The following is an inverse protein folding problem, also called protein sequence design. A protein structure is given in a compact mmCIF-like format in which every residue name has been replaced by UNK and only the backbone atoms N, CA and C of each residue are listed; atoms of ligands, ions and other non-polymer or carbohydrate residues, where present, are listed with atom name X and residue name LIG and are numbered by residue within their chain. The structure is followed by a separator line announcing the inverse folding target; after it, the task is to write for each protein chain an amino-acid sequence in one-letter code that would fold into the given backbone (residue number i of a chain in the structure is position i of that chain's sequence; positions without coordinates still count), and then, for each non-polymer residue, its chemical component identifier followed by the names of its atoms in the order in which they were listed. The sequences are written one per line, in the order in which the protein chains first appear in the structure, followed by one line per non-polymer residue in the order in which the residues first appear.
data_IF_791731794554
#
_entry.id   IF_791731794554
#
_cell.length_a   1.000
_cell.length_b   1.000
_cell.length_c   1.000
_cell.angle_alpha   90.00
_cell.angle_beta   90.00
_cell.angle_gamma   90.00
#
_symmetry.space_group_name_H-M   'P 1'
#
loop_
_entity.id
_entity.type
_entity.pdbx_description
1 polymer ?
#
# COMPACT_ATOMS: atom_id res chain seq x y z
N UNK A 1 -35.72 -2.02 -27.93
CA UNK A 1 -35.89 -3.01 -27.11
C UNK A 1 -35.04 -3.11 -25.78
N UNK A 2 -35.63 -3.39 -24.67
CA UNK A 2 -34.79 -3.10 -23.59
C UNK A 2 -34.43 -4.50 -22.64
N UNK A 3 -33.45 -4.64 -22.80
CA UNK A 3 -32.89 -5.80 -22.52
C UNK A 3 -32.65 -5.69 -20.80
N UNK A 4 -33.23 -7.51 -20.42
CA UNK A 4 -33.02 -7.29 -18.88
C UNK A 4 -31.93 -7.48 -18.17
N UNK A 5 -31.50 -6.21 -17.25
CA UNK A 5 -30.82 -6.17 -16.46
C UNK A 5 -30.14 -7.14 -15.66
N UNK A 6 -29.37 -7.42 -15.61
CA UNK A 6 -28.73 -8.92 -15.04
C UNK A 6 -27.29 -8.30 -14.02
N UNK A 7 -27.07 -8.66 -12.71
CA UNK A 7 -26.33 -8.79 -11.87
C UNK A 7 -25.98 -9.58 -11.04
N UNK A 8 -24.88 -9.48 -10.25
CA UNK A 8 -24.26 -10.81 -9.11
C UNK A 8 -25.99 -11.14 -8.42
N UNK A 9 -25.65 -12.37 -8.12
CA UNK A 9 -27.18 -12.99 -7.49
C UNK A 9 -28.66 -13.24 -8.75
N UNK A 10 -28.65 -12.76 -9.52
CA UNK A 10 -29.16 -12.92 -10.64
C UNK A 10 -29.43 -14.04 -11.27
N UNK A 11 -30.73 -14.61 -11.88
CA UNK A 11 -29.94 -16.15 -12.05
C UNK A 11 -31.08 -16.20 -13.50
N UNK A 12 -31.47 -17.37 -14.57
CA UNK A 12 -32.02 -17.78 -15.83
C UNK A 12 -31.16 -17.12 -16.74
N UNK A 13 -31.88 -17.28 -18.16
CA UNK A 13 -31.41 -17.59 -19.29
C UNK A 13 -31.02 -16.40 -20.22
N UNK A 14 -31.01 -15.17 -19.20
CA UNK A 14 -30.68 -13.51 -19.48
C UNK A 14 -29.32 -13.86 -19.07
N UNK A 15 -28.78 -14.31 -17.97
CA UNK A 15 -27.54 -14.79 -17.62
C UNK A 15 -26.65 -15.52 -17.69
N UNK A 16 -27.39 -16.85 -18.50
CA UNK A 16 -26.80 -17.97 -19.51
C UNK A 16 -26.42 -16.98 -21.03
N UNK A 17 -27.24 -16.27 -21.25
CA UNK A 17 -27.44 -15.52 -22.58
C UNK A 17 -25.64 -14.65 -22.42
N UNK A 18 -25.30 -13.86 -21.22
CA UNK A 18 -24.40 -12.99 -20.68
C UNK A 18 -23.16 -14.05 -20.61
N UNK A 19 -23.33 -15.08 -19.65
CA UNK A 19 -21.99 -15.62 -19.90
C UNK A 19 -21.74 -16.23 -21.46
N UNK A 20 -21.96 -16.57 -22.48
CA UNK A 20 -22.02 -17.03 -23.32
C UNK A 20 -21.55 -15.93 -24.50
N UNK A 21 -21.82 -14.51 -24.20
CA UNK A 21 -21.27 -13.69 -24.57
C UNK A 21 -20.02 -13.02 -24.14
N UNK A 22 -19.67 -13.07 -23.28
CA UNK A 22 -18.51 -12.93 -22.58
C UNK A 22 -17.82 -14.04 -22.81
N UNK A 23 -18.00 -15.32 -23.04
CA UNK A 23 -17.13 -16.23 -23.72
C UNK A 23 -16.45 -16.10 -24.90
N UNK A 24 -17.86 -15.45 -25.68
CA UNK A 24 -17.32 -15.32 -26.99
C UNK A 24 -16.59 -13.83 -27.24
N UNK A 25 -16.42 -13.00 -26.24
CA UNK A 25 -15.41 -12.09 -26.41
C UNK A 25 -14.25 -12.27 -25.07
N UNK A 26 -13.91 -14.04 -25.19
CA UNK A 26 -12.36 -14.22 -24.47
C UNK A 26 -12.42 -14.46 -23.18
N UNK A 27 -13.98 -14.72 -22.03
CA UNK A 27 -13.78 -14.60 -21.25
C UNK A 27 -13.96 -16.64 -21.34
N UNK A 28 -14.14 -17.29 -20.00
CA UNK A 28 -13.74 -18.16 -19.93
C UNK A 28 -14.68 -18.86 -18.56
N UNK A 29 -16.14 -18.57 -18.65
CA UNK A 29 -16.98 -18.63 -17.42
C UNK A 29 -17.72 -20.18 -18.12
N UNK A 30 -18.52 -20.39 -16.89
CA UNK A 30 -19.85 -21.82 -16.67
C UNK A 30 -20.57 -20.82 -16.90
N UNK A 31 -21.61 -21.68 -18.08
CA UNK A 31 -22.85 -20.97 -18.78
C UNK A 31 -23.89 -21.98 -17.92
N UNK A 32 -23.52 -21.23 -16.13
CA UNK A 32 -24.77 -21.98 -15.72
C UNK A 32 -25.97 -21.25 -15.21
N UNK A 33 -26.13 -19.85 -15.75
CA UNK A 33 -26.88 -18.98 -15.61
C UNK A 33 -27.37 -18.16 -14.69
N UNK A 34 -26.29 -18.26 -13.49
CA UNK A 34 -25.94 -17.78 -12.27
C UNK A 34 -24.91 -16.77 -12.20
N UNK A 35 -25.46 -15.49 -11.95
CA UNK A 35 -24.32 -14.78 -11.89
C UNK A 35 -23.38 -14.32 -10.58
N UNK A 36 -22.89 -15.24 -10.56
CA UNK A 36 -21.77 -15.79 -9.66
C UNK A 36 -20.78 -14.52 -9.52
N UNK A 37 -19.91 -14.27 -8.68
CA UNK A 37 -18.19 -14.05 -8.50
C UNK A 37 -17.50 -13.69 -9.84
N UNK A 38 -17.46 -14.70 -10.79
CA UNK A 38 -16.47 -15.34 -11.44
C UNK A 38 -17.45 -14.45 -12.87
N UNK A 39 -18.64 -14.25 -13.21
CA UNK A 39 -19.58 -13.83 -13.91
C UNK A 39 -19.25 -11.96 -13.31
N UNK A 40 -19.16 -11.91 -12.25
CA UNK A 40 -18.79 -10.33 -12.01
C UNK A 40 -18.17 -9.89 -11.92
N UNK A 41 -17.01 -10.73 -12.14
CA UNK A 41 -15.13 -10.13 -12.44
C UNK A 41 -15.43 -10.46 -13.93
N UNK A 42 -15.65 -10.93 -14.86
CA UNK A 42 -15.31 -10.90 -15.92
C UNK A 42 -16.59 -9.70 -16.87
N UNK A 43 -17.66 -9.33 -16.20
CA UNK A 43 -18.48 -8.50 -16.62
C UNK A 43 -17.92 -6.66 -16.41
N UNK A 44 -17.10 -6.90 -15.35
CA UNK A 44 -16.15 -5.47 -14.79
C UNK A 44 -14.80 -5.56 -16.02
N UNK A 45 -14.42 -6.49 -16.11
CA UNK A 45 -13.03 -6.66 -16.33
C UNK A 45 -14.10 -6.24 -18.54
N UNK A 46 -14.49 -6.58 -18.65
CA UNK A 46 -15.32 -6.40 -20.06
C UNK A 46 -15.80 -5.05 -20.43
N UNK A 47 -16.29 -4.58 -18.95
CA UNK A 47 -16.89 -2.86 -19.13
C UNK A 47 -15.80 -1.93 -18.74
N UNK A 48 -14.89 -2.09 -18.44
CA UNK A 48 -13.38 -1.80 -18.04
C UNK A 48 -12.40 -1.68 -19.88
N UNK A 49 -12.14 -3.06 -20.23
CA UNK A 49 -11.74 -2.92 -22.05
C UNK A 49 -12.47 -2.06 -22.52
N UNK A 50 -13.82 -1.60 -22.88
CA UNK A 50 -15.05 -1.46 -23.67
C UNK A 50 -15.42 0.38 -23.23
N UNK A 51 -14.64 0.53 -22.58
CA UNK A 51 -14.93 2.68 -21.60
C UNK A 51 -16.31 2.23 -21.40
N UNK A 52 -16.65 1.33 -20.52
CA UNK A 52 -17.89 1.59 -20.18
C UNK A 52 -17.74 1.41 -18.26
N UNK A 53 -18.75 2.30 -17.93
CA UNK A 53 -18.72 1.94 -16.16
C UNK A 53 -18.12 0.42 -15.90
N UNK A 54 -17.73 -0.04 -15.17
CA UNK A 54 -17.07 -1.37 -15.06
C UNK A 54 -17.91 -1.29 -13.04
N UNK A 55 -18.79 -1.35 -13.78
CA UNK A 55 -19.87 -1.89 -12.24
C UNK A 55 -20.05 -3.00 -12.07
N UNK A 56 -20.13 -3.98 -13.00
CA UNK A 56 -20.22 -5.48 -12.90
C UNK A 56 -21.83 -5.72 -13.06
N UNK A 57 -22.54 -4.76 -14.03
CA UNK A 57 -23.68 -4.70 -13.60
C UNK A 57 -24.38 -4.69 -15.91
N UNK A 58 -24.77 -5.85 -16.06
CA UNK A 58 -25.13 -5.86 -17.50
C UNK A 58 -26.35 -4.98 -17.59
N UNK A 59 -26.45 -3.87 -17.89
CA UNK A 59 -27.54 -2.95 -18.40
C UNK A 59 -27.65 -2.73 -19.98
N UNK A 60 -28.20 -1.53 -20.27
CA UNK A 60 -28.47 -1.69 -22.05
C UNK A 60 -27.40 -1.06 -22.66
N UNK A 61 -26.47 -0.72 -21.69
CA UNK A 61 -25.26 -0.08 -22.52
C UNK A 61 -24.28 -1.11 -23.19
N UNK A 62 -24.17 -2.55 -21.85
CA UNK A 62 -23.29 -3.10 -21.66
C UNK A 62 -23.74 -3.89 -23.04
N UNK A 63 -25.07 -4.32 -22.43
CA UNK A 63 -25.77 -5.73 -23.81
C UNK A 63 -25.67 -4.67 -24.97
N UNK A 64 -25.65 -3.71 -25.53
CA UNK A 64 -25.59 -3.17 -26.43
C UNK A 64 -23.94 -3.42 -27.42
N UNK A 65 -23.16 -2.94 -26.40
CA UNK A 65 -21.68 -3.39 -26.55
C UNK A 65 -21.27 -5.04 -26.72
N UNK A 66 -22.15 -5.84 -25.60
CA UNK A 66 -21.96 -7.46 -26.27
C UNK A 66 -22.27 -8.00 -27.23
N UNK A 67 -23.37 -7.15 -27.52
CA UNK A 67 -24.01 -7.69 -28.70
C UNK A 67 -24.18 -6.86 -30.31
N UNK A 68 -22.70 -5.86 -30.17
CA UNK A 68 -22.66 -5.14 -31.47
C UNK A 68 -24.07 -4.41 -32.22
N UNK A 69 -24.47 -4.53 -31.45
CA UNK A 69 -25.97 -3.68 -32.18
C UNK A 69 -25.54 -2.28 -31.76
N UNK A 70 -24.25 -1.31 -32.69
CA UNK A 70 -25.00 -0.53 -32.74
C UNK A 70 -26.74 0.43 -33.47
N UNK A 71 -27.00 1.06 -32.44
CA UNK A 71 -28.33 1.38 -32.50
C UNK A 71 -28.30 2.59 -32.88
N UNK A 72 -27.92 2.25 -34.56
CA UNK A 72 -28.00 3.56 -35.35
C UNK A 72 -29.32 4.29 -34.81
N UNK A 73 -29.43 5.43 -34.16
CA UNK A 73 -30.67 5.88 -33.86
C UNK A 73 -31.49 6.09 -35.20
N UNK A 74 -32.37 5.45 -34.80
CA UNK A 74 -34.00 5.57 -35.12
C UNK A 74 -35.15 5.80 -34.47
N UNK A 75 -35.45 6.95 -34.00
CA UNK A 75 -36.51 7.94 -33.21
C UNK A 75 -35.98 8.29 -32.33
N UNK A 76 -35.66 9.62 -32.32
CA UNK A 76 -35.69 10.76 -31.53
C UNK A 76 -37.23 11.26 -31.19
N UNK A 77 -37.52 9.96 -30.50
CA UNK A 77 -38.74 10.27 -29.87
C UNK A 77 -38.93 11.19 -28.96
N UNK A 78 -38.86 13.12 -29.39
CA UNK A 78 -39.10 14.15 -28.72
C UNK A 78 -40.44 14.08 -28.21
N UNK A 79 -41.54 12.82 -28.06
CA UNK A 79 -42.50 12.99 -27.40
C UNK A 79 -42.21 11.94 -26.13
N UNK A 80 -42.12 12.58 -24.93
CA UNK A 80 -42.77 11.28 -23.68
C UNK A 80 -43.86 10.68 -24.21
N UNK A 81 -44.01 9.25 -24.17
CA UNK A 81 -45.24 9.12 -24.33
C UNK A 81 -46.47 9.63 -23.98
N UNK A 82 -47.64 10.31 -23.84
CA UNK A 82 -48.20 10.96 -23.03
C UNK A 82 -49.29 9.54 -22.81
N UNK A 83 -49.21 9.23 -22.02
CA UNK A 83 -49.55 7.89 -21.14
C UNK A 83 -51.19 7.96 -20.79
N UNK A 84 -52.05 8.16 -22.19
CA UNK A 84 -53.41 8.66 -21.97
C UNK A 84 -54.18 7.93 -19.92
N UNK A 85 -54.79 9.03 -19.34
CA UNK A 85 -55.05 9.10 -18.20
C UNK A 85 -54.24 8.62 -17.27
N UNK A 86 -53.21 8.75 -16.95
CA UNK A 86 -51.63 8.95 -16.27
C UNK A 86 -51.77 10.92 -15.95
N UNK A 87 -51.55 11.02 -14.93
CA UNK A 87 -50.59 12.15 -14.24
C UNK A 87 -49.29 12.56 -15.16
N UNK A 88 -49.11 14.00 -15.04
CA UNK A 88 -48.04 14.61 -15.49
C UNK A 88 -46.77 13.96 -14.48
N UNK A 89 -46.77 13.88 -13.55
CA UNK A 89 -46.05 13.62 -12.47
C UNK A 89 -45.92 11.74 -12.45
N UNK A 90 -46.28 11.07 -12.26
CA UNK A 90 -46.61 9.74 -12.52
C UNK A 90 -45.51 9.46 -13.97
N UNK A 91 -46.25 10.03 -15.09
CA UNK A 91 -45.58 9.66 -16.67
C UNK A 91 -43.79 10.35 -16.35
N UNK A 92 -43.91 11.41 -15.81
CA UNK A 92 -42.68 11.91 -15.81
C UNK A 92 -41.64 11.37 -14.77
N UNK A 93 -42.18 10.66 -13.72
CA UNK A 93 -41.17 9.70 -12.93
C UNK A 93 -41.15 8.40 -13.31
N UNK A 94 -41.93 7.93 -13.97
CA UNK A 94 -41.63 6.88 -14.52
C UNK A 94 -40.99 6.47 -15.49
N UNK A 95 -41.14 7.26 -16.90
CA UNK A 95 -39.95 8.00 -18.09
C UNK A 95 -38.46 8.13 -17.32
N UNK A 96 -38.22 9.07 -16.11
CA UNK A 96 -37.23 8.40 -15.56
C UNK A 96 -36.73 7.46 -15.00
N UNK A 97 -37.11 6.82 -14.69
CA UNK A 97 -36.74 5.62 -13.90
C UNK A 97 -36.81 4.40 -14.76
N UNK A 98 -37.43 4.10 -16.05
CA UNK A 98 -37.37 3.71 -17.26
C UNK A 98 -36.10 3.70 -18.51
N UNK A 99 -35.41 4.89 -18.34
CA UNK A 99 -34.15 5.57 -18.81
C UNK A 99 -33.19 4.32 -18.04
N UNK A 100 -33.32 3.94 -17.06
CA UNK A 100 -32.22 3.06 -16.06
C UNK A 100 -31.84 3.51 -14.94
N UNK A 101 -30.78 2.51 -14.11
CA UNK A 101 -30.43 2.97 -12.74
C UNK A 101 -29.16 4.21 -13.11
N UNK A 102 -29.24 5.08 -11.83
CA UNK A 102 -28.24 6.15 -11.94
C UNK A 102 -27.71 5.87 -10.55
N UNK A 103 -26.65 5.86 -10.17
CA UNK A 103 -26.36 5.78 -9.16
C UNK A 103 -26.64 7.23 -8.25
N UNK A 104 -26.97 7.16 -6.92
CA UNK A 104 -27.04 8.14 -5.82
C UNK A 104 -25.20 8.41 -5.77
N UNK A 105 -25.12 9.65 -5.19
CA UNK A 105 -23.74 9.72 -4.36
C UNK A 105 -23.46 9.31 -3.42
N UNK A 106 -24.34 8.54 -2.48
CA UNK A 106 -23.46 7.76 -1.64
C UNK A 106 -22.86 6.32 -2.57
N UNK A 107 -23.36 5.69 -3.40
CA UNK A 107 -22.58 4.79 -4.32
C UNK A 107 -21.75 5.16 -5.18
N UNK A 108 -21.55 6.57 -5.65
CA UNK A 108 -20.67 7.59 -6.23
C UNK A 108 -19.46 7.92 -5.12
N UNK A 109 -19.83 8.20 -3.78
CA UNK A 109 -18.89 8.00 -2.82
C UNK A 109 -17.92 6.88 -2.20
N UNK A 110 -19.06 6.08 -2.02
CA UNK A 110 -18.80 4.47 -1.42
C UNK A 110 -17.12 4.00 -2.73
N UNK A 111 -17.47 4.12 -4.22
CA UNK A 111 -17.19 3.63 -5.16
C UNK A 111 -15.50 4.59 -4.90
N UNK A 112 -15.57 5.99 -4.90
CA UNK A 112 -14.25 6.97 -4.61
C UNK A 112 -13.60 6.16 -3.30
N UNK A 113 -14.31 6.23 -2.68
CA UNK A 113 -13.35 5.41 -1.30
C UNK A 113 -12.74 4.13 -1.37
N UNK A 114 -13.49 3.44 -2.26
CA UNK A 114 -12.90 1.62 -2.53
C UNK A 114 -11.76 2.18 -3.51
N UNK A 115 -12.09 3.22 -4.29
CA UNK A 115 -10.79 3.52 -5.82
C UNK A 115 -9.49 4.04 -4.66
N UNK A 116 -9.80 5.38 -3.75
CA UNK A 116 -8.83 5.97 -3.09
C UNK A 116 -7.94 5.14 -2.14
N UNK A 117 -8.36 4.08 -1.58
CA UNK A 117 -7.88 2.54 -0.66
C UNK A 117 -6.96 1.94 -2.08
N UNK A 118 -7.44 1.25 -2.97
CA UNK A 118 -6.59 0.60 -4.12
C UNK A 118 -5.43 1.31 -4.62
N UNK A 119 -5.84 3.03 -4.33
CA UNK A 119 -4.34 3.73 -4.48
C UNK A 119 -3.44 4.05 -3.95
N UNK A 120 -3.62 3.88 -2.84
CA UNK A 120 -2.08 3.92 -1.52
C UNK A 120 -1.62 2.58 -0.76
N UNK A 121 -2.13 1.16 -1.84
CA UNK A 121 -1.17 0.40 -1.61
C UNK A 121 0.05 0.50 -1.53
N UNK A 122 0.49 -0.46 -0.31
CA UNK A 122 1.84 0.02 0.32
C UNK A 122 3.03 -0.84 -1.06
N UNK A 123 4.05 -0.49 -1.20
CA UNK A 123 4.88 -0.24 -2.44
C UNK A 123 5.48 -1.95 -1.95
N UNK A 124 5.98 -3.11 -3.09
CA UNK A 124 6.63 -4.19 -2.27
C UNK A 124 7.63 -4.26 -1.04
N UNK A 125 7.95 -5.29 -0.57
CA UNK A 125 9.09 -5.03 0.55
C UNK A 125 9.69 -5.07 0.28
N UNK A 126 10.85 -3.83 0.26
CA UNK A 126 12.42 -3.50 0.17
C UNK A 126 13.42 -3.55 1.81
N UNK A 127 13.85 -3.95 1.87
CA UNK A 127 14.29 -3.88 3.21
C UNK A 127 16.10 -2.99 3.07
N UNK A 128 15.42 -2.16 3.75
CA UNK A 128 16.77 -0.77 4.11
C UNK A 128 18.09 -1.70 4.64
N UNK A 129 18.34 -2.62 5.31
CA UNK A 129 19.24 -3.38 6.04
C UNK A 129 19.95 -4.49 5.42
N UNK A 130 19.52 -5.01 4.15
CA UNK A 130 20.10 -5.86 3.08
C UNK A 130 21.65 -5.65 2.57
N UNK A 131 21.76 -4.56 2.39
CA UNK A 131 23.21 -4.29 2.16
C UNK A 131 24.57 -4.68 3.27
N UNK A 132 24.44 -4.26 4.28
CA UNK A 132 24.60 -3.79 5.51
C UNK A 132 24.89 -5.30 6.22
N UNK A 133 24.09 -6.40 6.34
CA UNK A 133 24.09 -7.24 6.37
C UNK A 133 24.90 -8.32 5.49
N UNK A 134 24.75 -8.08 4.05
CA UNK A 134 25.61 -8.57 3.46
C UNK A 134 27.01 -8.48 3.89
N UNK A 135 27.65 -7.07 3.97
CA UNK A 135 29.03 -6.54 4.62
C UNK A 135 29.21 -7.05 5.65
N UNK A 136 28.04 -7.21 5.99
CA UNK A 136 28.62 -8.42 8.21
C UNK A 136 28.79 -9.60 7.86
N UNK A 137 27.80 -10.23 7.49
CA UNK A 137 28.31 -11.92 6.51
C UNK A 137 29.98 -11.65 6.05
N UNK A 138 29.93 -10.79 5.06
CA UNK A 138 31.22 -11.05 4.52
C UNK A 138 32.31 -10.82 5.26
N UNK A 139 32.37 -9.80 6.42
CA UNK A 139 33.22 -9.56 7.32
C UNK A 139 33.54 -10.99 8.45
N UNK A 140 32.42 -11.20 8.46
CA UNK A 140 32.56 -12.91 9.52
C UNK A 140 33.29 -14.24 8.92
N UNK A 141 32.76 -14.02 7.80
CA UNK A 141 33.18 -15.14 6.55
C UNK A 141 34.48 -15.26 6.69
N UNK A 142 34.83 -13.97 6.19
CA UNK A 142 36.42 -13.19 5.45
C UNK A 142 37.41 -13.45 6.56
N UNK A 143 36.88 -13.29 8.06
CA UNK A 143 37.48 -13.24 9.10
C UNK A 143 38.70 -14.79 8.77
N UNK A 144 40.09 -14.52 9.12
CA UNK A 144 41.57 -15.16 8.97
C UNK A 144 41.34 -15.82 10.36
N UNK A 145 41.42 -17.28 10.78
CA UNK A 145 41.76 -17.86 11.60
C UNK A 145 42.82 -16.78 12.82
N UNK A 146 42.83 -17.46 13.99
CA UNK A 146 43.45 -16.28 15.28
C UNK A 146 44.96 -17.36 14.35
N UNK A 147 45.86 -16.05 14.36
CA UNK A 147 47.37 -16.35 14.04
C UNK A 147 48.50 -15.24 15.13
N UNK A 148 49.18 -15.55 15.70
CA UNK A 148 50.01 -14.94 16.55
C UNK A 148 51.42 -14.74 16.10
N UNK A 149 51.90 -13.70 15.41
CA UNK A 149 53.35 -13.69 15.34
C UNK A 149 53.87 -12.02 16.67
N UNK A 150 54.59 -12.58 17.14
CA UNK A 150 55.28 -11.54 18.11
C UNK A 150 56.07 -10.36 17.48
N UNK A 151 56.33 -10.26 16.42
CA UNK A 151 57.10 -9.53 15.51
C UNK A 151 56.23 -8.11 15.08
N UNK A 152 55.28 -8.39 15.08
CA UNK A 152 53.97 -7.57 14.53
C UNK A 152 52.93 -7.45 15.64
N UNK A 153 53.55 -8.03 16.94
CA UNK A 153 52.84 -7.08 18.25
C UNK A 153 53.19 -5.95 18.61
N UNK A 154 52.64 -4.56 19.04
CA UNK A 154 53.09 -3.56 19.40
C UNK A 154 53.67 -4.13 20.94
N UNK A 155 52.35 -4.64 21.71
CA UNK A 155 53.39 -4.57 23.04
C UNK A 155 54.40 -5.95 23.06
N UNK A 156 54.72 -6.62 22.27
CA UNK A 156 56.09 -7.45 22.04
C UNK A 156 57.07 -6.66 22.02
N UNK A 157 56.79 -5.53 20.83
CA UNK A 157 57.84 -4.45 20.29
C UNK A 157 57.94 -3.45 21.75
N UNK A 158 56.99 -3.00 22.32
CA UNK A 158 57.57 -2.47 23.55
C UNK A 158 58.37 -3.15 24.77
N UNK A 159 57.77 -4.32 24.95
CA UNK A 159 58.71 -5.16 25.66
C UNK A 159 60.09 -5.82 25.38
N UNK A 160 60.46 -5.93 24.21
CA UNK A 160 61.55 -5.91 23.60
C UNK A 160 62.46 -5.26 23.57
N UNK A 161 61.90 -3.68 23.23
CA UNK A 161 62.95 -2.55 23.38
C UNK A 161 63.18 -2.27 24.67
N UNK A 162 62.43 -2.44 26.05
CA UNK A 162 62.65 -2.17 27.17
C UNK A 162 63.70 -3.29 27.92
N UNK A 163 63.61 -5.03 27.71
CA UNK A 163 64.42 -5.74 28.14
C UNK A 163 65.80 -5.36 27.27
N UNK A 164 66.05 -4.87 26.44
CA UNK A 164 66.90 -5.17 25.41
C UNK A 164 67.99 -3.65 26.03
N UNK A 165 67.22 -3.32 26.23
CA UNK A 165 67.58 -1.58 27.25
C UNK A 165 68.01 -1.79 28.49
N UNK A 166 67.34 -2.41 29.12
CA UNK A 166 68.06 -3.06 30.81
C UNK A 166 68.90 -4.49 30.49
N UNK A 167 68.86 -4.84 29.70
CA UNK A 167 70.17 -5.74 29.14
C UNK A 167 71.84 -5.11 28.71
N UNK A 168 71.19 -4.40 27.80
CA UNK A 168 72.73 -3.30 27.71
C UNK A 168 73.01 -2.45 29.41
N UNK A 169 72.03 -1.99 29.75
CA UNK A 169 72.50 -1.24 30.68
C UNK A 169 72.90 -2.09 32.34
N UNK A 170 72.56 -3.28 32.49
CA UNK A 170 73.12 -4.50 33.00
C UNK A 170 74.22 -5.29 32.87
N UNK A 171 74.55 -4.88 31.60
CA UNK A 171 75.64 -5.19 30.70
C UNK A 171 77.07 -4.44 31.04
N UNK A 172 76.93 -2.76 30.68
CA UNK A 172 77.15 -1.99 31.34
C UNK A 172 78.17 -1.89 32.64
N UNK A 173 76.92 -2.09 33.68
CA UNK A 173 77.09 -2.22 35.10
C UNK A 173 78.23 -3.43 35.58
N UNK A 174 78.02 -4.60 34.92
CA UNK A 174 78.92 -6.07 35.25
C UNK A 174 80.38 -5.83 34.81
N UNK A 175 80.35 -5.16 33.54
CA UNK A 175 81.62 -4.81 32.74
C UNK A 175 82.57 -3.56 33.51
N UNK A 176 82.04 -2.52 33.81
CA UNK A 176 82.02 -1.54 34.73
C UNK A 176 82.51 -2.02 36.34
N UNK A 177 82.11 -2.98 36.97
CA UNK A 177 82.33 -3.21 38.05
C UNK A 177 83.47 -4.38 38.00
N UNK A 178 83.44 -5.07 36.95
CA UNK A 178 84.43 -6.19 36.59
C UNK A 178 85.98 -5.19 35.94
N UNK A 179 85.87 -4.32 35.36
CA UNK A 179 86.98 -3.01 35.21
C UNK A 179 87.65 -2.31 35.55
N UNK A 180 86.81 -2.32 37.50
CA UNK A 180 87.22 -1.61 38.71
C UNK A 180 88.15 -2.63 39.36
N UNK A 181 87.76 -3.74 39.05
CA UNK A 181 88.22 -5.07 40.14
C UNK A 181 89.79 -5.60 39.44
N UNK A 182 89.89 -5.59 38.13
CA UNK A 182 90.86 -5.93 37.07
C UNK A 182 92.06 -4.68 36.73
N UNK A 183 92.00 -3.67 37.42
CA UNK A 183 92.66 -2.45 36.65
C UNK A 183 92.90 -2.32 35.14
N UNK A 184 91.04 -2.51 34.34
CA UNK A 184 91.41 -1.81 33.08
C UNK A 184 91.09 -3.22 32.11
N UNK A 185 92.06 -4.48 32.65
CA UNK A 185 91.74 -5.86 31.83
C UNK A 185 90.98 -6.82 31.62
N UNK A 186 89.76 -6.40 30.45
CA UNK A 186 88.66 -6.94 29.96
C UNK A 186 89.00 -8.68 30.35
N UNK A 187 88.29 -8.89 31.78
CA UNK A 187 88.05 -10.35 31.77
C UNK A 187 87.19 -11.19 31.49
N UNK A 188 87.67 -12.30 30.65
CA UNK A 188 86.76 -13.45 29.85
C UNK A 188 85.51 -13.71 31.27
N UNK A 189 85.75 -14.07 32.27
CA UNK A 189 84.91 -14.00 33.12
C UNK A 189 84.14 -12.56 33.42
N UNK A 190 84.35 -11.35 33.42
CA UNK A 190 83.23 -10.30 33.34
C UNK A 190 82.19 -10.49 32.17
N UNK A 191 82.96 -10.64 31.08
CA UNK A 191 82.01 -10.71 29.59
C UNK A 191 80.91 -12.16 29.47
N UNK A 192 81.91 -13.31 29.94
CA UNK A 192 80.60 -14.19 30.66
C UNK A 192 79.49 -14.16 31.28
N UNK A 193 79.41 -12.86 32.87
CA UNK A 193 78.79 -13.05 33.58
C UNK A 193 77.93 -11.59 32.80
N UNK A 194 78.62 -10.94 32.23
CA UNK A 194 78.00 -9.98 31.69
C UNK A 194 76.51 -10.41 30.50
N UNK A 195 76.86 -11.66 29.74
CA UNK A 195 76.39 -12.35 29.06
C UNK A 195 75.08 -13.57 29.76
N UNK A 196 75.93 -13.51 30.50
CA UNK A 196 74.36 -14.48 31.58
C UNK A 196 73.42 -13.63 32.47
N UNK A 197 74.04 -12.05 32.36
CA UNK A 197 72.94 -11.20 32.84
C UNK A 197 71.98 -10.94 31.40
N UNK A 198 72.63 -10.80 30.19
CA UNK A 198 71.46 -10.25 29.27
C UNK A 198 70.78 -11.20 28.34
N UNK A 199 71.59 -12.70 28.72
CA UNK A 199 70.53 -13.82 28.63
C UNK A 199 69.32 -14.32 29.70
N UNK A 200 69.36 -13.40 31.30
CA UNK A 200 68.43 -13.57 31.84
C UNK A 200 67.16 -12.78 31.74
N UNK A 201 67.24 -11.49 31.22
CA UNK A 201 66.25 -10.85 30.20
C UNK A 201 65.75 -11.16 29.14
N UNK A 202 66.63 -11.76 28.35
CA UNK A 202 66.00 -12.42 27.27
C UNK A 202 65.09 -13.92 27.56
N UNK A 203 64.97 -14.54 28.78
CA UNK A 203 64.20 -14.90 29.49
C UNK A 203 63.46 -14.73 29.95
N UNK A 204 62.93 -13.73 30.41
CA UNK A 204 61.56 -12.87 30.55
C UNK A 204 60.78 -12.02 29.83
N UNK A 205 61.32 -12.07 28.71
CA UNK A 205 60.97 -11.81 26.98
C UNK A 205 60.48 -12.61 27.31
N UNK A 206 60.66 -14.12 26.44
CA UNK A 206 60.74 -15.09 26.30
C UNK A 206 59.31 -15.90 27.43
N UNK A 207 59.35 -15.40 28.50
CA UNK A 207 58.26 -15.59 29.57
C UNK A 207 56.87 -15.18 29.07
N UNK A 208 56.84 -13.72 28.84
CA UNK A 208 56.28 -13.36 28.27
C UNK A 208 54.92 -13.52 27.54
N UNK A 209 55.56 -14.22 26.37
CA UNK A 209 54.97 -14.80 24.80
C UNK A 209 53.87 -15.23 25.19
N UNK A 210 53.60 -15.93 25.87
CA UNK A 210 52.27 -16.68 26.28
C UNK A 210 50.86 -16.06 26.84
N UNK A 211 51.66 -15.06 27.60
CA UNK A 211 50.22 -13.83 28.14
C UNK A 211 49.96 -13.09 26.56
N UNK A 212 51.14 -12.50 26.37
CA UNK A 212 50.66 -11.57 24.89
C UNK A 212 50.21 -12.26 23.79
N UNK A 213 50.15 -13.77 23.62
CA UNK A 213 49.32 -14.65 22.82
C UNK A 213 48.01 -14.97 23.23
N UNK A 214 48.00 -14.94 24.31
CA UNK A 214 46.66 -14.73 25.33
C UNK A 214 46.07 -13.81 24.97
N UNK A 215 46.53 -12.57 25.11
CA UNK A 215 45.70 -11.33 25.22
C UNK A 215 45.41 -10.73 23.79
N UNK A 216 46.07 -11.65 23.00
CA UNK A 216 45.82 -10.92 21.37
C UNK A 216 44.84 -12.08 20.72
N UNK A 217 44.48 -13.57 21.32
CA UNK A 217 43.27 -14.54 21.21
C UNK A 217 42.15 -13.72 21.74
N UNK A 218 42.02 -12.77 23.19
CA UNK A 218 40.83 -12.57 23.66
C UNK A 218 40.36 -11.32 22.62
N UNK A 219 41.47 -10.19 22.06
CA UNK A 219 41.04 -9.42 21.53
C UNK A 219 40.46 -9.74 20.00
N UNK A 220 40.81 -10.66 19.52
CA UNK A 220 40.35 -11.67 18.24
C UNK A 220 39.35 -12.07 18.64
N UNK A 221 38.59 -13.18 19.52
CA UNK A 221 37.17 -13.65 19.92
C UNK A 221 36.40 -12.69 20.53
N UNK A 222 37.24 -11.30 21.17
CA UNK A 222 36.07 -10.00 21.38
C UNK A 222 35.45 -9.83 19.95
N UNK A 223 36.68 -9.16 19.33
CA UNK A 223 35.77 -8.79 17.94
C UNK A 223 35.39 -9.34 17.24
N UNK A 224 34.93 -10.78 16.87
CA UNK A 224 34.54 -11.53 16.46
C UNK A 224 32.91 -11.72 16.87
N UNK A 225 32.95 -11.65 18.30
CA UNK A 225 31.70 -11.45 19.34
C UNK A 225 30.84 -10.26 18.48
N UNK A 226 31.52 -9.54 18.67
CA UNK A 226 30.83 -7.70 18.76
C UNK A 226 30.71 -7.71 16.66
N UNK A 227 30.96 -8.53 16.09
CA UNK A 227 30.91 -8.55 14.26
C UNK A 227 29.50 -9.30 14.53
N UNK A 228 29.58 -10.77 15.16
CA UNK A 228 28.29 -11.67 14.94
C UNK A 228 27.15 -10.97 16.22
N UNK A 229 27.35 -10.05 16.89
CA UNK A 229 26.66 -9.33 17.68
C UNK A 229 25.64 -8.27 16.59
N UNK A 230 26.34 -7.72 15.90
CA UNK A 230 26.12 -6.65 14.72
C UNK A 230 25.54 -7.40 13.93
N UNK A 231 26.09 -8.29 13.32
CA UNK A 231 25.28 -9.16 12.40
C UNK A 231 23.15 -9.54 13.20
N UNK A 232 23.57 -9.87 14.12
CA UNK A 232 22.49 -10.64 15.35
C UNK A 232 21.68 -9.19 15.09
N UNK A 233 21.78 -8.21 15.61
CA UNK A 233 21.22 -6.72 15.85
C UNK A 233 20.49 -6.14 14.42
N UNK A 234 21.47 -6.06 13.29
CA UNK A 234 21.15 -5.48 12.01
C UNK A 234 19.70 -6.74 11.47
N UNK A 235 19.95 -7.85 11.87
CA UNK A 235 18.86 -8.76 11.03
C UNK A 235 17.67 -8.50 12.12
N UNK A 236 17.72 -8.65 13.25
CA UNK A 236 16.47 -8.44 14.37
C UNK A 236 15.72 -7.03 13.88
N UNK A 237 16.62 -5.96 13.15
CA UNK A 237 16.26 -4.75 13.15
C UNK A 237 15.21 -5.04 11.63
N UNK A 238 15.38 -5.99 10.55
CA UNK A 238 14.96 -5.93 9.26
C UNK A 238 13.63 -6.90 9.81
N UNK A 239 14.05 -8.04 10.52
CA UNK A 239 12.89 -8.55 10.48
C UNK A 239 11.48 -7.53 11.13
N UNK A 240 12.01 -6.79 11.94
CA UNK A 240 10.88 -5.83 12.99
C UNK A 240 10.49 -4.66 11.17
N UNK A 241 11.45 -4.38 10.55
CA UNK A 241 10.75 -3.67 9.46
C UNK A 241 10.09 -4.38 8.51
N UNK A 242 10.36 -5.72 8.26
CA UNK A 242 9.04 -6.42 7.55
C UNK A 242 8.37 -7.08 8.18
N UNK A 243 8.37 -7.04 9.48
CA UNK A 243 6.69 -7.28 10.14
C UNK A 243 6.05 -5.88 10.60
N UNK A 244 6.98 -4.82 10.08
CA UNK A 244 5.75 -3.59 10.18
C UNK A 244 5.23 -3.42 8.44
N UNK A 245 6.09 -3.71 8.03
CA UNK A 245 5.92 -3.67 6.37
C UNK A 245 4.42 -4.86 5.89
N UNK A 246 4.40 -5.90 6.58
CA UNK A 246 3.56 -6.66 6.33
C UNK A 246 2.02 -6.43 7.49
N UNK A 247 2.56 -5.98 8.38
CA UNK A 247 0.90 -5.49 9.46
C UNK A 247 0.05 -4.18 8.34
N UNK A 248 1.09 -3.05 7.64
CA UNK A 248 0.52 -1.84 7.23
C UNK A 248 0.24 -2.85 5.85
N UNK A 249 0.80 -3.63 5.23
CA UNK A 249 -0.28 -4.80 3.88
C UNK A 249 -1.29 -5.13 4.01
N UNK A 250 -1.22 -5.89 5.38
CA UNK A 250 -2.46 -6.54 6.09
C UNK A 250 -3.43 -5.41 6.04
N UNK A 251 -3.42 -4.18 7.20
CA UNK A 251 -4.34 -3.14 7.43
C UNK A 251 -4.57 -2.38 5.65
N UNK A 252 -4.09 -2.08 5.34
CA UNK A 252 -5.07 -1.79 3.67
C UNK A 252 -5.62 -2.91 3.11
N UNK A 253 -5.13 -4.08 2.85
CA UNK A 253 -6.10 -5.27 2.77
C UNK A 253 -7.25 -4.97 3.32
N UNK A 254 -7.46 -4.86 4.62
CA UNK A 254 -8.51 -4.97 5.64
C UNK A 254 -9.46 -3.96 5.22
N UNK A 255 -9.12 -2.45 5.33
CA UNK A 255 -9.72 -1.68 4.56
C UNK A 255 -10.26 -1.72 2.81
N UNK A 256 -9.31 -2.07 2.11
CA UNK A 256 -9.96 -2.78 0.70
C UNK A 256 -11.22 -2.61 0.96
N UNK A 257 -11.61 -4.35 1.48
CA UNK A 257 -12.25 -5.03 1.84
C UNK A 257 -13.83 -4.56 2.47
N UNK A 258 -13.19 -4.11 3.67
CA UNK A 258 -14.60 -2.79 3.94
C UNK A 258 -15.23 -1.52 3.16
N UNK A 259 -13.82 -1.10 2.45
CA UNK A 259 -14.77 -0.22 1.33
C UNK A 259 -15.58 -0.58 0.22
N UNK A 260 -15.04 -2.07 -0.11
CA UNK A 260 -15.66 -3.13 -1.09
C UNK A 260 -16.78 -3.16 -0.59
N UNK A 261 -16.95 -3.62 0.40
CA UNK A 261 -17.65 -4.31 1.02
C UNK A 261 -19.12 -3.11 1.41
N UNK A 262 -18.34 -1.45 1.89
CA UNK A 262 -19.85 -0.51 1.59
C UNK A 262 -19.85 0.04 0.58
N UNK A 263 -19.24 0.19 -0.58
CA UNK A 263 -19.73 0.08 -1.79
C UNK A 263 -20.68 -1.04 -2.30
N UNK A 264 -20.39 -2.34 -2.29
CA UNK A 264 -21.48 -3.51 -2.76
C UNK A 264 -23.06 -2.95 -1.55
N UNK A 265 -23.06 -2.54 -0.36
CA UNK A 265 -23.76 -2.32 0.42
C UNK A 265 -25.02 -1.19 0.70
N UNK A 266 -24.32 -0.16 -0.22
CA UNK A 266 -24.61 1.05 -0.64
C UNK A 266 -25.49 0.92 -1.92
N UNK A 267 -24.42 0.16 -3.07
CA UNK A 267 -25.03 -0.10 -4.22
C UNK A 267 -26.40 -1.06 -4.25
N UNK A 268 -26.26 -1.76 -3.23
CA UNK A 268 -27.75 -3.01 -3.16
C UNK A 268 -28.81 -1.91 -2.51
N UNK A 269 -28.46 -1.15 -1.46
CA UNK A 269 -29.71 0.25 -1.07
C UNK A 269 -30.51 0.49 -2.08
N UNK A 270 -29.28 1.33 -2.97
CA UNK A 270 -29.87 2.38 -3.75
C UNK A 270 -30.45 1.41 -4.95
N UNK A 271 -29.87 0.10 -5.39
CA UNK A 271 -30.64 -0.45 -6.46
C UNK A 271 -31.98 -0.83 -5.87
N UNK A 272 -32.03 -1.22 -4.77
CA UNK A 272 -33.86 -1.89 -4.23
C UNK A 272 -34.40 -0.40 -4.17
N UNK A 273 -34.34 0.37 -3.97
CA UNK A 273 -34.70 1.70 -4.12
C UNK A 273 -35.71 2.33 -5.44
N UNK A 274 -34.71 1.99 -6.15
CA UNK A 274 -34.50 2.07 -7.73
C UNK A 274 -35.84 1.46 -8.06
N UNK A 275 -35.41 0.30 -7.87
CA UNK A 275 -36.59 -1.11 -8.48
C UNK A 275 -38.24 -0.85 -7.66
N UNK A 276 -37.71 -0.24 -6.56
CA UNK A 276 -39.20 -0.35 -5.44
C UNK A 276 -39.76 0.86 -6.20
N UNK A 277 -39.61 2.03 -6.65
CA UNK A 277 -39.91 3.26 -7.27
C UNK A 277 -40.06 2.72 -8.72
N UNK A 278 -39.25 2.46 -9.07
CA UNK A 278 -40.34 1.71 -10.75
C UNK A 278 -41.30 0.77 -10.87
N UNK A 279 -41.24 -0.14 -9.72
CA UNK A 279 -42.65 -0.98 -9.44
C UNK A 279 -43.79 -0.22 -8.96
N UNK A 280 -43.57 0.50 -7.73
CA UNK A 280 -44.81 1.78 -7.47
C UNK A 280 -45.11 2.68 -8.62
N UNK A 281 -44.26 3.58 -9.35
CA UNK A 281 -45.08 4.03 -10.55
C UNK A 281 -45.58 3.83 -11.52
N UNK A 282 -44.99 2.20 -11.97
CA UNK A 282 -45.96 1.70 -12.90
C UNK A 282 -47.27 1.30 -12.08
N UNK A 283 -47.07 0.63 -11.24
CA UNK A 283 -48.57 0.06 -10.80
C UNK A 283 -49.29 1.61 -10.61
N UNK A 284 -48.84 2.53 -10.36
CA UNK A 284 -49.81 3.99 -9.72
C UNK A 284 -50.25 4.27 -11.09
N UNK A 285 -49.18 4.54 -12.14
CA UNK A 285 -49.84 4.64 -13.67
C UNK A 285 -50.93 3.54 -14.20
N UNK A 286 -50.80 2.48 -13.70
CA UNK A 286 -51.85 1.33 -14.03
C UNK A 286 -53.07 1.77 -13.15
N UNK A 287 -53.18 2.08 -12.27
CA UNK A 287 -54.20 2.76 -11.24
C UNK A 287 -55.11 3.64 -12.53
N UNK A 288 -54.20 4.55 -12.09
CA UNK A 288 -54.92 6.46 -12.97
C UNK A 288 -55.02 6.24 -14.12
N UNK A 289 -54.88 5.36 -15.05
CA UNK A 289 -55.01 4.61 -15.84
C UNK A 289 -56.49 3.92 -16.18
N UNK A 290 -56.66 3.39 -15.36
CA UNK A 290 -58.37 2.77 -15.07
C UNK A 290 -59.10 3.18 -14.37
N UNK A 291 -58.52 4.30 -13.54
CA UNK A 291 -59.44 5.52 -12.77
C UNK A 291 -60.00 6.63 -13.69
N UNK A 292 -59.24 6.84 -14.96
CA UNK A 292 -59.30 8.00 -15.43
C UNK A 292 -60.68 8.24 -16.60
N UNK A 293 -61.29 6.89 -16.52
CA UNK A 293 -62.30 6.58 -17.16
C UNK A 293 -62.66 7.34 -18.98
N UNK A 294 -61.65 7.22 -19.23
CA UNK A 294 -61.03 8.11 -20.31
C UNK A 294 -60.83 8.70 -21.19
N UNK A 295 -60.79 9.89 -19.68
CA UNK A 295 -60.33 11.04 -19.62
C UNK A 295 -58.63 11.41 -19.79
N UNK A 296 -58.39 12.36 -20.54
CA UNK A 296 -56.83 12.77 -20.68
C UNK A 296 -56.41 13.39 -19.48
N UNK A 297 -55.58 13.44 -18.83
CA UNK A 297 -55.12 13.76 -17.31
C UNK A 297 -54.07 14.79 -17.32
N UNK A 298 -53.29 13.71 -18.40
CA UNK A 298 -51.91 13.79 -18.65
C UNK A 298 -51.77 15.34 -19.65
N UNK A 299 -51.24 16.24 -19.28
CA UNK A 299 -51.56 17.61 -20.21
C UNK A 299 -49.67 17.80 -21.29
N UNK A 300 -48.86 16.90 -21.50
CA UNK A 300 -47.88 16.66 -21.89
C UNK A 300 -46.83 17.73 -21.05
N UNK A 301 -47.25 18.44 -20.52
CA UNK A 301 -46.00 19.66 -19.82
C UNK A 301 -45.19 18.48 -18.72
N UNK A 302 -44.19 18.92 -18.77
CA UNK A 302 -43.09 18.67 -17.95
C UNK A 302 -42.91 19.52 -16.63
N UNK A 303 -43.36 18.84 -15.35
CA UNK A 303 -43.98 20.02 -14.15
C UNK A 303 -42.62 20.80 -14.24
N UNK A 304 -42.71 21.85 -14.00
CA UNK A 304 -41.62 23.39 -14.18
C UNK A 304 -40.78 23.32 -13.02
N UNK A 305 -41.64 22.18 -11.92
CA UNK A 305 -40.99 22.13 -10.49
C UNK A 305 -39.76 21.32 -10.56
N UNK A 306 -38.25 22.46 -10.27
CA UNK A 306 -37.31 22.02 -10.51
C UNK A 306 -37.39 21.20 -9.29
N UNK A 307 -36.83 19.83 -9.11
CA UNK A 307 -36.24 19.09 -8.25
C UNK A 307 -35.68 20.00 -6.74
N UNK A 308 -35.96 19.98 -5.80
CA UNK A 308 -35.16 20.08 -4.47
C UNK A 308 -33.87 19.51 -5.25
N UNK A 309 -32.87 20.26 -4.65
CA UNK A 309 -31.54 20.46 -4.97
C UNK A 309 -30.79 19.25 -3.54
N UNK A 310 -30.75 17.73 -3.87
CA UNK A 310 -30.34 16.93 -2.72
C UNK A 310 -29.04 17.82 -2.39
N UNK A 311 -28.92 17.68 -0.73
CA UNK A 311 -27.83 17.99 -0.37
C UNK A 311 -27.37 16.30 -0.09
N UNK A 312 -25.72 16.41 0.24
CA UNK A 312 -24.70 15.07 0.25
C UNK A 312 -25.09 14.48 1.54
N UNK A 313 -25.79 13.73 1.53
CA UNK A 313 -26.09 12.92 2.51
C UNK A 313 -24.48 12.88 3.79
N UNK A 314 -24.97 12.77 5.15
CA UNK A 314 -23.63 12.69 5.87
C UNK A 314 -22.93 11.39 5.40
N UNK A 315 -23.25 10.33 5.25
CA UNK A 315 -22.31 9.16 4.97
C UNK A 315 -21.74 9.22 3.40
N UNK A 316 -22.54 9.81 2.71
CA UNK A 316 -21.53 10.07 1.05
C UNK A 316 -20.24 11.20 1.77
N UNK A 317 -20.58 12.03 2.72
CA UNK A 317 -19.53 12.88 2.72
C UNK A 317 -18.54 12.56 3.69
N UNK A 318 -18.50 11.61 4.29
CA UNK A 318 -17.60 11.23 5.46
C UNK A 318 -17.11 9.75 4.33
N UNK A 319 -16.94 9.13 3.21
CA UNK A 319 -16.79 8.62 2.64
C UNK A 319 -15.76 9.34 1.51
N UNK A 320 -16.50 10.74 0.97
CA UNK A 320 -15.47 11.36 0.62
C UNK A 320 -14.55 12.04 1.12
N UNK A 321 -14.95 12.41 2.42
CA UNK A 321 -13.92 12.82 3.49
C UNK A 321 -12.25 11.70 2.69
N UNK A 322 -12.67 10.15 3.55
CA UNK A 322 -11.66 9.23 3.83
C UNK A 322 -11.04 9.07 2.24
N UNK A 323 -12.02 9.12 1.20
CA UNK A 323 -11.43 9.12 -0.39
C UNK A 323 -10.28 10.30 -0.21
N UNK A 324 -10.51 11.63 -0.23
CA UNK A 324 -9.58 12.46 -0.54
C UNK A 324 -8.66 12.59 0.35
N UNK A 325 -8.93 11.94 1.70
CA UNK A 325 -7.57 11.70 2.82
C UNK A 325 -6.59 10.78 1.93
N UNK A 326 -7.23 9.91 1.89
CA UNK A 326 -6.29 8.89 1.17
C UNK A 326 -5.13 9.05 -0.20
N UNK A 327 -6.11 10.10 -1.12
CA UNK A 327 -5.38 10.50 -2.26
C UNK A 327 -4.43 11.87 -1.45
N UNK A 328 -4.77 12.44 -0.88
CA UNK A 328 -3.94 13.73 -0.31
C UNK A 328 -2.76 12.83 0.48
N UNK A 329 -2.92 11.82 1.16
CA UNK A 329 -1.40 11.08 1.62
C UNK A 329 -0.39 10.98 1.02
N UNK A 330 -1.27 10.01 -0.35
CA UNK A 330 -0.47 9.58 -1.66
C UNK A 330 0.35 10.72 -2.13
N UNK A 331 0.40 12.09 -1.92
CA UNK A 331 0.18 13.27 -2.50
C UNK A 331 -0.59 13.68 -4.05
N UNK A 332 -1.68 13.11 -4.53
CA UNK A 332 -2.36 13.02 -5.32
C UNK A 332 -3.70 14.51 -5.15
N UNK A 333 -3.08 15.25 -4.69
CA UNK A 333 -4.09 16.81 -4.50
C UNK A 333 -4.94 16.63 -5.39
N UNK A 334 -4.36 16.35 -6.70
CA UNK A 334 -5.45 16.85 -7.92
C UNK A 334 -6.92 15.61 -8.03
N UNK A 335 -6.77 14.48 -7.66
CA UNK A 335 -7.93 13.88 -7.52
C UNK A 335 -8.65 14.29 -6.04
N UNK A 336 -8.13 14.39 -5.55
CA UNK A 336 -8.51 14.94 -4.11
C UNK A 336 -9.32 16.50 -4.30
N UNK A 337 -9.08 17.28 -5.00
CA UNK A 337 -9.77 18.26 -5.70
C UNK A 337 -11.00 18.38 -6.98
N UNK A 338 -10.84 17.07 -7.51
CA UNK A 338 -11.58 16.68 -8.73
C UNK A 338 -13.30 16.39 -7.56
N UNK A 339 -13.01 15.12 -7.00
CA UNK A 339 -13.84 14.60 -6.25
C UNK A 339 -13.97 15.84 -5.20
N UNK A 340 -13.52 16.99 -4.66
CA UNK A 340 -14.00 18.39 -3.83
C UNK A 340 -15.17 19.24 -4.83
N UNK A 341 -14.36 19.55 -6.25
CA UNK A 341 -15.44 20.27 -7.39
C UNK A 341 -16.77 19.62 -8.26
N UNK A 342 -17.02 18.12 -7.83
CA UNK A 342 -17.80 17.43 -8.32
C UNK A 342 -18.77 17.30 -7.34
N UNK A 343 -18.68 17.62 -5.99
CA UNK A 343 -19.63 17.42 -5.38
C UNK A 343 -19.88 18.49 -4.31
N UNK A 344 -19.15 19.93 -4.73
CA UNK A 344 -19.21 21.10 -4.00
C UNK A 344 -20.69 21.93 -4.11
N UNK A 345 -21.28 21.90 -4.65
CA UNK A 345 -22.94 22.56 -4.91
C UNK A 345 -23.85 21.72 -4.32
N UNK A 346 -23.36 20.25 -3.83
CA UNK A 346 -24.18 19.84 -2.85
C UNK A 346 -23.95 19.64 -0.77
N UNK A 347 -22.62 20.13 -1.30
CA UNK A 347 -22.15 20.50 0.25
C UNK A 347 -22.74 21.45 1.33
N UNK A 348 -22.74 21.15 2.27
CA UNK A 348 -23.24 21.85 3.17
C UNK A 348 -22.09 22.74 3.52
N UNK A 349 -22.59 23.81 4.37
CA UNK A 349 -21.40 25.04 5.06
C UNK A 349 -20.83 24.66 5.86
N UNK A 350 -21.05 23.34 6.76
CA UNK A 350 -19.94 22.53 7.51
C UNK A 350 -19.24 21.16 7.17
N UNK A 351 -20.02 20.73 6.00
CA UNK A 351 -19.25 20.11 5.11
C UNK A 351 -17.95 20.24 4.50
N UNK A 352 -18.16 21.39 3.59
CA UNK A 352 -17.10 22.17 3.17
C UNK A 352 -16.12 22.38 4.00
N UNK A 353 -16.03 23.30 5.13
CA UNK A 353 -15.03 23.51 6.53
C UNK A 353 -14.33 22.42 6.53
N UNK A 354 -15.12 20.98 7.32
CA UNK A 354 -14.37 19.90 7.11
C UNK A 354 -13.52 19.53 6.30
N UNK A 355 -13.81 19.74 4.88
CA UNK A 355 -12.61 19.36 3.57
C UNK A 355 -12.01 20.53 3.63
N UNK A 356 -12.15 21.66 3.55
CA UNK A 356 -10.98 22.77 3.60
C UNK A 356 -9.84 22.27 4.96
N UNK A 357 -10.37 21.97 5.84
CA UNK A 357 -9.53 21.75 7.07
C UNK A 357 -8.77 20.68 6.81
N UNK A 358 -9.49 19.40 6.00
CA UNK A 358 -8.55 18.16 5.37
C UNK A 358 -7.37 18.25 4.72
N UNK A 359 -7.88 18.84 3.50
CA UNK A 359 -6.84 20.01 2.96
C UNK A 359 -5.85 20.79 3.02
N UNK A 360 -6.09 21.74 4.17
CA UNK A 360 -4.80 22.81 4.96
C UNK A 360 -3.70 21.40 5.93
N UNK A 361 -4.35 19.96 6.84
CA UNK A 361 -3.60 19.46 7.12
C UNK A 361 -2.27 18.65 6.24
N UNK A 362 -2.77 18.57 4.96
CA UNK A 362 -1.73 18.05 4.12
C UNK A 362 -1.09 19.25 3.35
N UNK A 363 -1.28 20.44 3.78
CA UNK A 363 -0.90 21.47 2.95
C UNK A 363 -1.34 21.79 1.40
N UNK A 364 -2.53 21.12 1.15
CA UNK A 364 -2.90 21.15 -0.27
C UNK A 364 -4.31 22.81 0.39
N UNK A 365 -4.87 23.02 -1.34
CA UNK A 365 -5.77 23.65 -1.42
C UNK A 365 -7.18 23.11 -1.96
N UNK A 366 -8.04 23.18 -1.43
CA UNK A 366 -9.30 22.68 -1.82
C UNK A 366 -9.80 23.22 -3.40
N UNK A 367 -9.21 24.15 -3.62
CA UNK A 367 -9.68 25.17 -5.25
C UNK A 367 -11.15 25.39 -5.08
N UNK A 368 -11.05 26.85 -5.82
CA UNK A 368 -11.86 27.29 -5.15
C UNK A 368 -13.05 26.44 -6.76
N UNK A 369 -14.20 26.52 -6.53
CA UNK A 369 -15.03 26.00 -7.70
C UNK A 369 -15.89 27.15 -8.63
N UNK A 370 -15.61 27.86 -9.05
CA UNK A 370 -16.55 29.31 -9.64
C UNK A 370 -17.83 28.68 -10.22
N UNK A 371 -18.79 29.61 -9.25
CA UNK A 371 -20.05 29.06 -9.15
C UNK A 371 -21.10 29.30 -10.66
#
# INVERSE_FOLDING_TARGET
MAYAQVSYGSTGSAVSALQEKLNANGYSLTVDGVFGAATQKAVKDYQAKNGLTADGIVGNSTWSSLLNTTSSAAGGSTGKQVLSGVSDETSDRLFQLEQGYAPSDEVSAAQAERDSVAAIRPGDYQSSFEEELLRLYDELVSRPGFSYDPKEDAAYHSYAQLYERSGRQAMEDTLGKSAALTGGYGSTYAQTAAQQSYNGYLQQLAALLPQLEENARKRYETEGDAAQQRYELTAQQQKAEKAAWEQAYEAWQAQLKAAESAYDAAYDRDYNAYKTMLHYFADKAAQEQKASDGRKVNSGKVSDAAPKAQTLSSTAAESLQRAMGNYLSAGDAAAAQALAAKYAARMTAAQKRRFEALFEKYGAVMGTVNS
#
